data_IF_779244284672
#
_entry.id   IF_779244284672
#
_cell.length_a   1.000
_cell.length_b   1.000
_cell.length_c   1.000
_cell.angle_alpha   90.00
_cell.angle_beta   90.00
_cell.angle_gamma   90.00
#
_symmetry.space_group_name_H-M   'P 1'
#
loop_
_entity.id
_entity.type
_entity.pdbx_description
1 polymer ?
#
# COMPACT_ATOMS: atom_id res chain seq x y z
N UNK A 1 10.17 -6.56 -15.91
CA UNK A 1 11.18 -6.97 -14.71
C UNK A 1 10.54 -7.45 -13.45
N UNK A 2 10.66 -8.72 -13.48
CA UNK A 2 10.02 -9.54 -12.16
C UNK A 2 10.54 -9.35 -10.98
N UNK A 3 10.32 -9.22 -9.95
CA UNK A 3 10.46 -9.64 -8.60
C UNK A 3 10.43 -10.90 -8.13
N UNK A 4 11.13 -11.96 -7.27
CA UNK A 4 10.98 -13.24 -7.20
C UNK A 4 10.94 -13.07 -5.74
N UNK A 5 10.18 -13.71 -4.77
CA UNK A 5 9.94 -14.13 -3.72
C UNK A 5 10.31 -15.72 -3.54
N UNK A 6 11.33 -15.99 -3.69
CA UNK A 6 12.55 -16.99 -3.41
C UNK A 6 13.51 -17.02 -1.84
N UNK A 7 13.61 -18.06 -1.49
CA UNK A 7 13.86 -18.80 -0.32
C UNK A 7 15.33 -17.78 -0.44
N UNK A 8 16.04 -17.36 0.57
CA UNK A 8 16.86 -16.63 1.14
C UNK A 8 18.22 -17.42 0.48
N UNK A 9 19.63 -16.51 -0.07
CA UNK A 9 20.77 -17.30 -0.66
C UNK A 9 21.04 -18.01 0.21
N UNK A 10 21.08 -17.71 1.57
CA UNK A 10 22.08 -18.11 2.70
C UNK A 10 21.02 -18.77 3.76
N UNK A 11 21.24 -19.42 4.78
CA UNK A 11 20.71 -20.08 6.03
C UNK A 11 20.75 -19.07 7.30
N UNK A 12 20.38 -19.68 8.08
CA UNK A 12 20.61 -18.77 9.38
C UNK A 12 21.86 -18.58 9.96
N UNK A 13 22.23 -19.49 9.63
CA UNK A 13 23.49 -19.65 10.00
C UNK A 13 24.92 -19.05 9.32
N UNK A 14 24.47 -18.80 7.75
CA UNK A 14 25.80 -17.90 6.92
C UNK A 14 26.05 -18.81 5.92
N UNK A 15 25.60 -20.09 6.35
CA UNK A 15 25.94 -20.96 4.85
C UNK A 15 25.37 -20.32 3.44
N UNK A 16 25.70 -20.27 2.19
CA UNK A 16 25.49 -20.21 0.80
C UNK A 16 24.34 -21.44 0.32
N UNK A 17 23.17 -20.98 -0.05
CA UNK A 17 22.03 -22.54 -0.28
C UNK A 17 22.48 -22.16 -1.89
N UNK A 18 22.82 -23.93 -2.01
CA UNK A 18 22.86 -23.92 -3.52
C UNK A 18 21.07 -24.45 -3.92
N UNK A 19 20.56 -23.16 -5.02
CA UNK A 19 19.29 -23.45 -5.81
C UNK A 19 19.52 -24.61 -6.60
N UNK A 20 18.33 -25.64 -5.99
CA UNK A 20 17.83 -26.94 -6.44
C UNK A 20 17.10 -26.59 -7.68
N UNK A 21 15.96 -25.60 -7.97
CA UNK A 21 15.38 -25.31 -9.17
C UNK A 21 15.26 -24.42 -10.02
N UNK A 22 15.00 -23.81 -10.91
CA UNK A 22 14.51 -22.57 -10.95
C UNK A 22 13.44 -21.90 -11.11
N UNK A 23 13.26 -20.39 -11.23
CA UNK A 23 12.41 -19.96 -10.87
C UNK A 23 10.88 -20.21 -11.03
N UNK A 24 9.67 -20.30 -10.48
CA UNK A 24 8.25 -20.34 -10.31
C UNK A 24 7.44 -19.30 -10.48
N UNK A 25 6.05 -20.09 -11.68
CA UNK A 25 5.21 -18.63 -11.76
C UNK A 25 4.69 -18.31 -10.40
N UNK A 26 4.40 -18.97 -9.52
CA UNK A 26 3.98 -18.70 -8.11
C UNK A 26 4.94 -17.95 -7.28
N UNK A 27 6.02 -17.64 -7.34
CA UNK A 27 7.10 -16.84 -6.90
C UNK A 27 7.10 -15.71 -7.04
N UNK A 28 6.50 -15.21 -8.64
CA UNK A 28 6.16 -14.19 -9.09
C UNK A 28 6.17 -12.83 -8.56
N UNK A 29 6.94 -11.87 -8.06
CA UNK A 29 6.17 -11.03 -6.90
C UNK A 29 6.12 -9.46 -8.06
N UNK A 30 5.85 -8.49 -7.68
CA UNK A 30 5.42 -7.25 -8.49
C UNK A 30 5.80 -5.73 -7.76
N UNK A 31 6.62 -4.67 -8.41
CA UNK A 31 7.01 -3.68 -8.18
C UNK A 31 5.84 -3.40 -7.34
N UNK A 32 6.28 -2.70 -6.50
CA UNK A 32 5.54 -1.76 -5.24
C UNK A 32 4.74 -0.74 -6.23
N UNK A 33 3.52 -0.81 -5.88
CA UNK A 33 2.66 0.59 -6.21
C UNK A 33 2.59 1.47 -5.42
N UNK A 34 3.81 2.80 -5.72
CA UNK A 34 3.08 4.30 -4.96
C UNK A 34 1.78 4.85 -5.22
N UNK A 35 1.05 4.85 -4.49
CA UNK A 35 0.19 5.30 -4.63
C UNK A 35 0.15 6.99 -4.41
N UNK A 36 0.12 7.62 -4.91
CA UNK A 36 0.06 9.38 -4.86
C UNK A 36 -1.37 10.00 -4.71
N UNK A 37 -1.31 11.13 -4.59
CA UNK A 37 -2.42 12.24 -4.34
C UNK A 37 -2.85 12.63 -5.64
N UNK A 38 -4.22 12.96 -6.24
CA UNK A 38 -4.76 13.50 -7.60
C UNK A 38 -6.09 12.54 -7.81
N UNK A 39 -5.85 12.73 -9.53
CA UNK A 39 -7.12 12.15 -9.37
C UNK A 39 -7.32 10.59 -10.01
N UNK A 40 -8.13 10.15 -9.56
CA UNK A 40 -8.62 8.55 -9.36
C UNK A 40 -8.21 7.77 -10.55
N UNK A 41 -7.10 6.96 -10.32
CA UNK A 41 -6.20 6.20 -11.27
C UNK A 41 -6.52 4.78 -10.67
N UNK A 42 -7.42 3.65 -10.75
CA UNK A 42 -7.12 2.43 -10.69
C UNK A 42 -7.36 1.34 -11.58
N UNK A 43 -6.20 0.76 -11.55
CA UNK A 43 -5.79 -0.80 -12.76
C UNK A 43 -6.77 -2.38 -12.08
N UNK A 44 -7.24 -2.89 -12.89
CA UNK A 44 -7.75 -4.03 -12.13
C UNK A 44 -6.43 -4.78 -13.00
N UNK A 45 -5.86 -5.67 -11.90
CA UNK A 45 -4.93 -6.51 -12.27
C UNK A 45 -5.49 -8.31 -11.61
N UNK A 46 -5.09 -9.24 -12.67
CA UNK A 46 -5.28 -10.84 -12.14
C UNK A 46 -4.43 -11.58 -11.26
N UNK A 47 -4.86 -11.54 -10.14
CA UNK A 47 -3.66 -12.66 -9.39
C UNK A 47 -3.75 -14.04 -9.77
N UNK A 48 -3.02 -14.69 -8.47
CA UNK A 48 -3.26 -16.18 -8.93
C UNK A 48 -4.45 -16.56 -8.68
N UNK A 49 -5.40 -17.75 -9.63
CA UNK A 49 -6.37 -18.02 -9.62
C UNK A 49 -7.32 -16.79 -9.86
N UNK A 50 -8.25 -16.81 -9.97
CA UNK A 50 -9.68 -16.22 -9.94
C UNK A 50 -9.96 -14.90 -9.68
N UNK A 51 -9.00 -14.40 -8.75
CA UNK A 51 -9.16 -13.45 -7.69
C UNK A 51 -8.35 -12.48 -8.76
N UNK A 52 -9.02 -10.84 -8.28
CA UNK A 52 -8.66 -9.28 -9.11
C UNK A 52 -8.52 -8.44 -8.24
N UNK A 53 -7.26 -8.01 -8.21
CA UNK A 53 -6.93 -7.10 -7.60
C UNK A 53 -6.88 -5.51 -8.14
N UNK A 54 -7.23 -4.65 -7.16
CA UNK A 54 -7.19 -3.39 -7.71
C UNK A 54 -6.41 -2.37 -7.11
N UNK A 55 -5.25 -2.26 -7.14
CA UNK A 55 -4.26 -1.58 -7.25
C UNK A 55 -4.35 0.10 -7.47
N UNK A 56 -4.75 1.18 -6.21
CA UNK A 56 -4.76 2.46 -6.51
C UNK A 56 -3.05 3.15 -7.16
N UNK A 57 -3.45 4.14 -8.31
CA UNK A 57 -2.06 5.00 -8.56
C UNK A 57 -2.06 6.21 -7.96
N UNK A 58 -3.50 6.98 -8.15
CA UNK A 58 -3.91 8.16 -7.72
C UNK A 58 -5.27 8.04 -7.03
N UNK A 59 -5.10 8.84 -6.02
CA UNK A 59 -6.55 8.64 -4.51
C UNK A 59 -6.91 9.95 -4.48
N UNK A 60 -8.25 10.67 -4.62
CA UNK A 60 -8.43 11.86 -4.14
C UNK A 60 -8.82 11.83 -2.97
N UNK A 61 -10.05 10.84 -2.78
CA UNK A 61 -10.87 10.63 -1.82
C UNK A 61 -10.60 9.83 -0.43
N UNK A 62 -10.93 10.01 0.96
CA UNK A 62 -10.46 8.93 2.22
C UNK A 62 -11.65 8.66 3.28
N UNK A 63 -11.68 7.23 3.51
CA UNK A 63 -13.35 7.32 4.04
C UNK A 63 -12.88 7.42 5.59
N UNK A 64 -12.86 8.01 5.90
CA UNK A 64 -12.41 8.75 7.53
C UNK A 64 -13.33 8.44 8.80
N UNK A 65 -12.70 7.13 9.24
CA UNK A 65 -14.00 6.92 10.67
C UNK A 65 -13.80 7.75 11.54
N UNK A 66 -14.64 8.23 12.61
CA UNK A 66 -14.63 8.53 14.03
C UNK A 66 -14.56 8.21 14.91
N UNK A 67 -14.10 7.35 15.75
CA UNK A 67 -14.12 6.15 16.64
C UNK A 67 -14.98 6.53 17.80
N UNK A 68 -15.06 7.56 18.18
CA UNK A 68 -15.83 8.66 19.47
C UNK A 68 -17.47 8.10 18.66
N UNK A 69 -17.89 9.03 17.57
CA UNK A 69 -19.05 9.34 17.22
C UNK A 69 -19.40 8.22 16.25
N UNK A 70 -18.48 6.88 15.56
CA UNK A 70 -18.91 5.16 14.74
C UNK A 70 -19.26 5.77 13.83
N UNK A 71 -19.46 7.41 12.97
CA UNK A 71 -19.67 7.70 12.11
C UNK A 71 -18.19 7.83 11.01
N UNK A 72 -18.82 7.10 9.42
CA UNK A 72 -17.83 7.21 8.36
C UNK A 72 -18.23 8.18 7.39
N UNK A 73 -17.29 9.18 7.16
CA UNK A 73 -17.03 10.21 6.28
C UNK A 73 -16.58 10.12 5.13
N UNK A 74 -16.88 10.48 3.69
CA UNK A 74 -15.58 10.90 2.79
C UNK A 74 -15.17 12.27 2.80
N UNK A 75 -13.80 12.03 3.08
CA UNK A 75 -13.30 13.13 3.15
C UNK A 75 -12.14 13.26 1.83
N UNK A 76 -11.51 14.83 1.32
CA UNK A 76 -10.94 15.00 0.73
C UNK A 76 -9.38 15.36 1.20
N UNK A 77 -8.20 14.16 0.74
CA UNK A 77 -6.74 14.58 1.09
C UNK A 77 -6.20 15.83 0.82
N UNK A 78 -5.73 16.41 1.82
CA UNK A 78 -5.08 17.81 1.36
C UNK A 78 -3.70 17.69 1.30
N UNK A 79 -3.15 16.54 2.40
CA UNK A 79 -1.93 16.49 2.71
C UNK A 79 -1.40 15.44 3.03
N UNK A 80 -0.05 14.41 2.93
CA UNK A 80 0.78 13.61 3.52
C UNK A 80 1.31 14.05 4.52
N UNK A 81 1.15 14.04 5.92
CA UNK A 81 2.22 14.90 6.86
C UNK A 81 3.46 13.99 7.34
N UNK A 82 3.17 12.67 7.26
CA UNK A 82 4.28 11.67 7.83
C UNK A 82 4.00 9.95 7.52
N UNK A 83 4.96 9.61 7.03
CA UNK A 83 4.94 8.42 6.92
C UNK A 83 6.11 7.37 7.72
N UNK A 84 5.11 6.34 8.65
CA UNK A 84 6.49 5.96 9.56
C UNK A 84 7.71 4.63 8.68
N UNK A 85 7.48 4.27 7.29
CA UNK A 85 8.42 3.32 6.76
C UNK A 85 9.28 4.19 6.17
N UNK A 86 9.15 5.24 5.87
CA UNK A 86 10.78 6.17 5.37
C UNK A 86 10.41 7.74 4.85
N UNK A 87 11.39 8.50 5.32
CA UNK A 87 10.98 9.84 5.16
C UNK A 87 11.06 10.36 3.94
N UNK A 88 11.45 9.08 2.89
CA UNK A 88 11.95 9.36 1.24
C UNK A 88 10.10 9.32 1.04
N UNK A 89 9.23 8.65 1.54
CA UNK A 89 8.16 8.70 1.29
C UNK A 89 7.01 9.63 1.51
N UNK A 90 7.85 10.20 2.63
CA UNK A 90 6.86 11.44 3.08
C UNK A 90 7.37 12.88 1.85
N UNK A 91 8.33 12.76 1.86
CA UNK A 91 8.69 13.74 0.64
C UNK A 91 8.08 13.80 -0.58
N UNK A 92 7.62 12.32 -1.51
CA UNK A 92 7.22 12.00 -2.57
C UNK A 92 5.78 12.09 -2.11
N UNK A 93 5.02 12.02 -0.92
CA UNK A 93 3.55 12.08 -0.57
C UNK A 93 2.95 10.65 -1.03
N UNK A 94 3.46 9.79 -1.02
CA UNK A 94 3.01 8.56 -1.06
C UNK A 94 2.32 7.92 0.34
N UNK A 95 0.99 7.12 -0.14
CA UNK A 95 0.52 6.79 0.35
C UNK A 95 0.16 5.44 0.74
N UNK A 96 0.52 5.13 1.89
CA UNK A 96 0.97 3.48 2.59
C UNK A 96 0.16 3.19 3.76
N UNK A 97 -0.13 2.41 3.87
CA UNK A 97 -1.18 1.30 5.51
C UNK A 97 0.53 2.59 6.40
N UNK A 98 -0.75 2.99 7.14
CA UNK A 98 -0.22 3.63 8.93
C UNK A 98 0.68 5.13 8.38
N UNK A 99 0.41 5.58 7.41
CA UNK A 99 0.55 7.08 7.31
C UNK A 99 -0.13 8.06 7.31
N UNK A 100 0.09 9.49 8.14
CA UNK A 100 -1.31 9.92 8.99
C UNK A 100 -1.01 11.28 7.61
N UNK A 101 -2.40 11.41 7.48
CA UNK A 101 -2.53 11.94 5.88
C UNK A 101 -3.51 13.13 6.94
N UNK A 102 -3.85 14.74 6.23
CA UNK A 102 -4.41 15.71 6.72
C UNK A 102 -5.56 15.91 5.39
N UNK A 103 -6.62 15.80 6.49
CA UNK A 103 -7.84 15.57 5.88
C UNK A 103 -8.93 16.95 5.96
N UNK A 104 -10.03 17.16 5.47
CA UNK A 104 -10.70 18.27 5.72
C UNK A 104 -11.72 18.02 6.68
N UNK A 105 -11.90 17.01 7.38
CA UNK A 105 -12.51 16.49 8.70
C UNK A 105 -11.38 16.45 9.99
N UNK A 106 -9.64 16.28 9.62
CA UNK A 106 -9.16 16.18 10.30
C UNK A 106 -7.41 16.06 10.22
N UNK A 107 -6.73 15.52 11.22
CA UNK A 107 -5.37 13.98 10.76
C UNK A 107 -6.02 13.08 11.20
N UNK A 108 -5.80 11.92 10.33
CA UNK A 108 -6.23 10.62 9.93
C UNK A 108 -5.49 9.88 9.93
N UNK A 109 -5.38 8.69 10.66
CA UNK A 109 -4.29 7.27 10.32
C UNK A 109 -4.56 6.37 8.85
N UNK A 110 -4.16 6.35 8.32
CA UNK A 110 -4.27 4.94 7.05
C UNK A 110 -4.17 4.15 7.79
N UNK A 111 -5.51 3.09 7.45
CA UNK A 111 -5.38 1.45 7.85
C UNK A 111 -5.73 0.70 7.17
N UNK A 112 -6.04 1.10 5.99
CA UNK A 112 -6.27 -0.27 4.26
C UNK A 112 -4.82 -0.38 3.89
N UNK A 113 -4.63 -1.10 3.11
CA UNK A 113 -3.39 -0.95 1.69
C UNK A 113 -3.73 -0.79 0.36
N UNK A 114 -3.56 0.11 -0.09
CA UNK A 114 -3.92 0.84 -1.11
C UNK A 114 -3.35 0.46 -2.23
N UNK A 115 -2.37 -0.39 -2.30
CA UNK A 115 -1.61 -0.75 -3.36
C UNK A 115 -2.30 -2.40 -3.89
N UNK A 116 -2.91 -3.14 -2.76
CA UNK A 116 -3.50 -4.25 -3.21
C UNK A 116 -5.18 -4.07 -2.86
N UNK A 117 -5.62 -3.44 -2.67
CA UNK A 117 -7.25 -3.22 -2.54
C UNK A 117 -8.11 -1.71 -3.06
N UNK A 118 -7.05 -0.73 -3.71
CA UNK A 118 -7.64 0.27 -4.12
C UNK A 118 -8.79 0.96 -3.59
N UNK A 119 -8.99 1.05 -2.46
CA UNK A 119 -9.92 2.06 -1.10
C UNK A 119 -8.54 2.35 -0.33
N UNK A 120 -8.73 3.73 0.52
CA UNK A 120 -8.30 4.45 1.66
C UNK A 120 -9.21 4.92 2.68
N UNK A 121 -8.94 4.37 3.86
CA UNK A 121 -9.36 4.31 4.68
C UNK A 121 -8.88 4.44 5.99
N UNK A 122 -9.10 5.84 6.79
CA UNK A 122 -8.73 6.06 7.93
C UNK A 122 -9.16 6.44 9.19
N UNK A 123 -8.56 6.41 10.25
CA UNK A 123 -9.13 6.94 11.21
C UNK A 123 -8.68 7.98 12.03
N UNK A 124 -9.67 8.96 12.46
CA UNK A 124 -9.33 10.10 13.02
C UNK A 124 -8.31 9.36 14.28
N UNK A 125 -7.34 10.59 14.40
CA UNK A 125 -6.25 10.48 15.73
C UNK A 125 -6.46 11.76 16.54
#
# INVERSE_FOLDING_TARGET
MAIWHTRSNRTNTGARIKRFRSKRKYEMGRTPTETLMGEIMRKTIDSKGKAKKMPAFRVKYVNVTDPNKRVTLRAEIQDVEMNPANMDYQRRKVITRGTIIKTTKGRAKVTSRPGQEGIVNAVLI
#
